data_IF_352822504796
#
_entry.id   IF_352822504796
#
_cell.length_a   1.000
_cell.length_b   1.000
_cell.length_c   1.000
_cell.angle_alpha   90.00
_cell.angle_beta   90.00
_cell.angle_gamma   90.00
#
_symmetry.space_group_name_H-M   'P 1'
#
loop_
_entity.id
_entity.type
_entity.pdbx_description
1 polymer ?
#
# COMPACT_ATOMS: atom_id res chain seq x y z
N UNK A 1 15.40 -30.26 -21.39
CA UNK A 1 16.41 -31.21 -20.40
C UNK A 1 17.94 -30.97 -21.09
N UNK A 2 17.97 -31.45 -23.05
CA UNK A 2 19.02 -31.47 -23.83
C UNK A 2 19.99 -30.56 -23.70
N UNK A 3 19.31 -29.65 -23.59
CA UNK A 3 20.20 -28.10 -23.78
C UNK A 3 20.79 -27.80 -22.03
N UNK A 4 20.16 -28.35 -21.32
CA UNK A 4 21.08 -27.98 -19.71
C UNK A 4 22.02 -29.36 -19.58
N UNK A 5 21.60 -30.16 -19.69
CA UNK A 5 23.02 -31.13 -19.96
C UNK A 5 24.17 -30.53 -20.07
N UNK A 6 24.03 -30.02 -21.95
CA UNK A 6 25.30 -29.54 -22.94
C UNK A 6 25.54 -28.31 -22.16
N UNK A 7 25.00 -27.34 -21.49
CA UNK A 7 25.43 -26.29 -20.45
C UNK A 7 26.72 -26.65 -18.78
N UNK A 8 25.85 -28.14 -18.46
CA UNK A 8 26.55 -28.56 -17.96
C UNK A 8 27.92 -29.12 -17.81
N UNK A 9 27.81 -29.82 -19.49
CA UNK A 9 29.37 -30.62 -19.96
C UNK A 9 30.40 -29.17 -20.13
N UNK A 10 29.56 -28.04 -20.58
CA UNK A 10 30.70 -27.18 -21.15
C UNK A 10 31.07 -26.84 -19.81
N UNK A 11 30.30 -26.01 -18.83
CA UNK A 11 30.88 -25.63 -17.24
C UNK A 11 31.88 -26.61 -16.94
N UNK A 12 31.69 -28.00 -16.83
CA UNK A 12 32.62 -29.20 -16.20
C UNK A 12 33.59 -29.10 -16.85
N UNK A 13 33.86 -28.51 -18.48
CA UNK A 13 35.03 -28.82 -19.04
C UNK A 13 36.27 -27.37 -18.75
N UNK A 14 35.63 -26.50 -18.33
CA UNK A 14 36.19 -24.93 -18.03
C UNK A 14 37.40 -25.28 -16.69
N UNK A 15 36.83 -26.38 -15.49
CA UNK A 15 37.33 -26.75 -14.93
C UNK A 15 38.69 -27.63 -15.03
N UNK A 16 38.47 -27.99 -16.17
CA UNK A 16 39.93 -28.98 -16.33
C UNK A 16 41.33 -27.90 -16.76
N UNK A 17 40.67 -26.49 -16.89
CA UNK A 17 41.65 -25.40 -17.89
C UNK A 17 42.20 -24.81 -16.47
N UNK A 18 41.53 -24.68 -14.72
CA UNK A 18 42.35 -24.01 -14.35
C UNK A 18 42.01 -22.44 -14.08
N UNK A 19 40.91 -21.94 -14.55
CA UNK A 19 41.10 -20.49 -13.96
C UNK A 19 39.89 -20.19 -13.53
N UNK A 20 38.91 -21.20 -13.38
CA UNK A 20 37.77 -20.73 -12.31
C UNK A 20 37.47 -21.84 -11.32
N UNK A 21 37.79 -21.07 -9.62
CA UNK A 21 37.42 -22.45 -8.51
C UNK A 21 36.11 -23.53 -8.62
N UNK A 22 36.01 -24.19 -7.93
CA UNK A 22 34.68 -25.00 -7.63
C UNK A 22 33.93 -24.06 -7.48
N UNK A 23 34.40 -23.68 -6.30
CA UNK A 23 33.43 -22.55 -5.66
C UNK A 23 32.34 -21.72 -6.25
N UNK A 24 32.97 -20.93 -7.26
CA UNK A 24 32.29 -20.11 -8.11
C UNK A 24 31.47 -20.71 -9.66
N UNK A 25 31.60 -22.01 -9.53
CA UNK A 25 30.92 -22.74 -10.33
C UNK A 25 29.85 -23.58 -9.41
N UNK A 26 29.80 -23.90 -8.33
CA UNK A 26 28.83 -23.99 -7.51
C UNK A 26 28.05 -22.89 -6.99
N UNK A 27 28.38 -21.71 -6.81
CA UNK A 27 27.92 -20.61 -6.67
C UNK A 27 26.65 -20.28 -7.60
N UNK A 28 27.27 -20.56 -8.79
CA UNK A 28 26.34 -20.27 -10.59
C UNK A 28 25.19 -21.35 -10.63
N UNK A 29 25.51 -22.68 -10.08
CA UNK A 29 24.98 -23.49 -10.65
C UNK A 29 23.51 -23.25 -9.34
N UNK A 30 23.99 -22.98 -8.21
CA UNK A 30 22.66 -22.47 -6.96
C UNK A 30 21.68 -21.90 -7.55
N UNK A 31 22.31 -20.51 -8.07
CA UNK A 31 21.70 -19.48 -8.60
C UNK A 31 20.79 -19.46 -9.65
N UNK A 32 21.20 -20.76 -10.38
CA UNK A 32 20.28 -21.64 -11.47
C UNK A 32 19.25 -22.05 -11.15
N UNK A 33 18.99 -22.76 -9.40
CA UNK A 33 18.08 -23.56 -9.31
C UNK A 33 17.28 -22.49 -8.33
N UNK A 34 17.99 -21.69 -7.56
CA UNK A 34 16.74 -20.59 -6.81
C UNK A 34 15.61 -20.47 -7.92
N UNK A 35 14.55 -20.80 -7.43
CA UNK A 35 13.45 -20.66 -8.37
C UNK A 35 12.86 -19.22 -8.13
N UNK A 36 13.15 -17.94 -9.38
CA UNK A 36 12.84 -16.90 -9.10
C UNK A 36 11.73 -16.57 -7.93
N UNK A 37 12.28 -15.91 -6.81
CA UNK A 37 11.13 -15.02 -6.24
C UNK A 37 9.99 -14.49 -7.10
N UNK A 38 8.78 -14.91 -6.53
CA UNK A 38 7.71 -14.47 -7.39
C UNK A 38 7.38 -13.18 -6.42
N UNK A 39 7.80 -11.84 -7.44
CA UNK A 39 7.29 -10.45 -7.19
C UNK A 39 5.98 -10.32 -7.48
N UNK A 40 5.14 -10.12 -6.35
CA UNK A 40 3.46 -9.74 -7.13
C UNK A 40 3.16 -9.21 -5.81
N UNK A 41 2.45 -7.89 -6.65
CA UNK A 41 1.53 -7.16 -5.76
C UNK A 41 0.02 -6.82 -5.58
N UNK A 42 0.09 -7.08 -4.05
CA UNK A 42 -1.15 -7.73 -3.24
C UNK A 42 -1.78 -6.86 -2.99
N UNK A 43 -3.07 -6.51 -3.92
CA UNK A 43 -4.35 -5.57 -3.32
C UNK A 43 -4.21 -6.25 -2.07
N UNK A 44 -4.42 -5.90 -0.35
CA UNK A 44 -4.98 -5.91 0.90
C UNK A 44 -6.04 -5.11 0.82
N UNK A 45 -6.61 -4.10 0.82
CA UNK A 45 -7.61 -3.39 0.49
C UNK A 45 -8.22 -2.60 -0.60
N UNK A 46 -9.50 -2.52 -0.85
CA UNK A 46 -9.84 -1.47 -2.17
C UNK A 46 -11.75 -0.98 -1.74
N UNK A 47 -11.31 -0.23 -0.76
CA UNK A 47 -12.69 0.16 -0.32
C UNK A 47 -13.19 1.34 -0.31
N UNK A 48 -14.81 1.30 -1.12
CA UNK A 48 -14.99 2.98 -1.51
C UNK A 48 -16.51 3.08 -0.78
N UNK A 49 -16.44 3.77 -0.09
CA UNK A 49 -18.54 4.14 0.21
C UNK A 49 -18.66 5.61 0.76
N UNK A 50 -19.56 6.16 1.01
CA UNK A 50 -20.44 7.39 0.90
C UNK A 50 -20.59 7.79 2.83
N UNK A 51 -20.03 8.91 2.65
CA UNK A 51 -20.42 9.43 4.32
C UNK A 51 -21.47 10.72 4.30
N UNK A 52 -21.91 11.33 4.78
CA UNK A 52 -23.60 11.88 4.66
C UNK A 52 -23.73 13.27 6.08
N UNK A 53 -24.31 14.20 5.65
CA UNK A 53 -24.22 15.44 6.26
C UNK A 53 -25.51 15.89 7.56
N UNK A 54 -25.73 14.38 7.86
CA UNK A 54 -26.39 14.04 8.54
C UNK A 54 -24.94 13.97 9.81
N UNK A 55 -23.94 13.90 9.94
CA UNK A 55 -22.87 13.34 9.90
C UNK A 55 -21.43 14.68 11.15
N UNK A 56 -22.65 15.71 10.85
CA UNK A 56 -22.14 17.07 10.83
C UNK A 56 -23.11 17.67 12.11
N UNK A 57 -24.38 17.03 12.35
CA UNK A 57 -24.92 18.02 13.49
C UNK A 57 -24.34 17.01 14.91
N UNK A 58 -23.77 15.56 14.53
CA UNK A 58 -23.61 15.22 16.01
C UNK A 58 -22.18 15.19 15.77
N UNK A 59 -21.08 15.15 16.52
CA UNK A 59 -19.78 14.99 16.46
C UNK A 59 -19.42 13.64 16.82
N UNK A 60 -19.94 13.30 17.59
CA UNK A 60 -20.05 11.42 18.07
C UNK A 60 -20.67 10.58 17.30
N UNK A 61 -21.06 11.21 15.86
CA UNK A 61 -21.99 10.35 14.84
C UNK A 61 -20.92 10.60 13.65
N UNK A 62 -19.70 11.51 13.48
CA UNK A 62 -19.14 11.64 12.89
C UNK A 62 -18.79 10.40 11.79
N UNK A 63 -18.64 9.59 10.54
CA UNK A 63 -18.11 9.27 9.94
C UNK A 63 -16.64 8.42 10.25
N UNK A 64 -16.50 7.34 11.25
CA UNK A 64 -15.28 7.06 11.97
C UNK A 64 -14.99 5.82 11.29
N UNK A 65 -14.03 5.36 10.38
CA UNK A 65 -13.68 4.29 9.51
C UNK A 65 -12.32 3.63 9.66
N UNK A 66 -12.59 2.68 10.72
CA UNK A 66 -11.49 1.78 11.25
C UNK A 66 -10.86 0.75 10.05
N UNK A 67 -9.57 0.82 9.30
CA UNK A 67 -9.46 -0.06 8.54
C UNK A 67 -8.08 -0.82 8.92
N UNK A 68 -7.95 -2.11 9.46
CA UNK A 68 -7.33 -2.79 9.98
C UNK A 68 -6.59 -3.45 8.66
N UNK A 69 -5.32 -3.93 8.75
CA UNK A 69 -4.80 -4.56 7.62
C UNK A 69 -3.13 -5.08 8.53
N UNK A 70 -3.10 -6.36 8.13
CA UNK A 70 -1.71 -7.18 8.54
C UNK A 70 -1.09 -7.28 7.57
N UNK A 71 0.53 -6.20 7.83
CA UNK A 71 1.33 -6.09 6.95
C UNK A 71 2.58 -7.73 7.48
N UNK A 72 2.75 -8.70 6.54
CA UNK A 72 3.62 -9.66 6.69
C UNK A 72 5.24 -9.47 6.78
N UNK A 73 5.32 -10.43 7.65
CA UNK A 73 7.37 -10.84 7.11
C UNK A 73 7.31 -10.82 5.93
N UNK A 74 8.43 -10.38 5.52
CA UNK A 74 9.01 -9.78 4.18
C UNK A 74 8.38 -9.32 3.09
N UNK A 75 7.64 -8.19 3.50
CA UNK A 75 6.59 -7.05 2.84
C UNK A 75 7.85 -6.00 2.49
N UNK A 76 8.38 -6.13 0.93
CA UNK A 76 9.26 -4.77 1.13
C UNK A 76 9.13 -4.06 0.52
N UNK A 77 7.59 -3.66 0.15
CA UNK A 77 6.66 -1.99 -0.30
C UNK A 77 5.25 -2.46 0.86
N UNK A 78 4.89 -1.20 1.03
CA UNK A 78 3.60 -0.86 1.14
C UNK A 78 2.94 0.27 0.61
N UNK A 79 1.80 0.10 0.19
CA UNK A 79 1.79 1.87 -0.69
C UNK A 79 -0.01 2.01 -0.38
N UNK A 80 -0.43 2.62 0.37
CA UNK A 80 -1.29 3.33 0.93
C UNK A 80 -1.89 4.63 0.28
N UNK A 81 -3.30 4.48 -0.64
CA UNK A 81 -4.08 5.43 -1.38
C UNK A 81 -5.34 6.03 -0.77
N UNK A 82 -5.19 7.39 -0.51
CA UNK A 82 -6.76 7.45 0.30
C UNK A 82 -7.13 8.63 -0.85
N UNK A 83 -8.46 8.90 -0.93
CA UNK A 83 -8.98 9.86 -1.78
C UNK A 83 -10.61 10.31 -1.25
N UNK A 84 -10.52 11.38 -0.77
CA UNK A 84 -11.87 12.06 -0.36
C UNK A 84 -12.69 12.84 -0.95
N UNK A 85 -13.60 12.65 -1.41
CA UNK A 85 -14.35 14.01 -2.15
C UNK A 85 -15.67 14.69 -1.65
N UNK A 86 -15.46 15.79 -0.96
CA UNK A 86 -16.67 16.18 -0.23
C UNK A 86 -17.45 17.20 -1.57
N UNK A 87 -18.83 16.71 -1.18
CA UNK A 87 -19.85 16.90 -2.15
C UNK A 87 -20.95 18.20 -1.23
N UNK A 88 -21.79 18.80 -2.05
CA UNK A 88 -23.00 19.38 -1.29
C UNK A 88 -24.40 18.71 -1.67
N UNK A 89 -24.75 18.50 -0.46
CA UNK A 89 -26.41 17.47 -0.54
C UNK A 89 -27.08 18.58 -1.49
N UNK A 90 -27.25 19.38 -1.13
CA UNK A 90 -28.43 20.10 -1.55
C UNK A 90 -28.62 20.88 -3.26
N UNK A 91 -27.23 20.73 -3.62
CA UNK A 91 -26.77 21.58 -5.20
C UNK A 91 -24.89 21.60 -5.79
N UNK A 92 -24.98 20.65 -6.09
CA UNK A 92 -23.54 20.93 -7.08
C UNK A 92 -23.00 21.81 -6.90
N UNK A 93 -23.61 23.17 -7.62
CA UNK A 93 -23.56 24.45 -7.89
C UNK A 93 -22.80 25.50 -6.72
N UNK A 94 -23.37 25.20 -5.42
CA UNK A 94 -22.50 25.99 -4.19
C UNK A 94 -21.80 25.04 -3.28
N UNK A 95 -20.86 26.00 -3.87
CA UNK A 95 -19.26 25.12 -3.51
C UNK A 95 -19.32 25.95 -1.59
N UNK A 96 -19.61 26.61 -1.07
CA UNK A 96 -20.11 27.03 0.31
C UNK A 96 -20.63 25.69 1.08
N UNK A 97 -21.15 25.00 0.48
CA UNK A 97 -21.59 24.28 0.96
C UNK A 97 -21.20 22.59 0.78
N UNK A 98 -20.14 22.64 -0.01
CA UNK A 98 -18.70 21.36 -0.43
C UNK A 98 -18.49 21.18 1.21
N UNK A 99 -18.82 22.06 2.23
CA UNK A 99 -17.55 21.92 3.08
C UNK A 99 -17.44 20.03 4.16
N UNK A 100 -16.22 20.52 4.86
CA UNK A 100 -16.16 19.24 5.20
C UNK A 100 -14.18 19.07 5.98
N UNK A 101 -14.41 18.28 7.17
CA UNK A 101 -12.91 17.91 7.46
C UNK A 101 -12.74 16.35 7.36
N UNK A 102 -11.61 16.15 7.51
CA UNK A 102 -11.24 14.66 7.41
C UNK A 102 -9.77 14.95 8.65
N UNK A 103 -9.84 13.54 9.41
CA UNK A 103 -8.57 13.66 9.97
C UNK A 103 -8.35 11.77 9.95
N UNK A 104 -7.03 11.87 9.35
CA UNK A 104 -6.49 10.64 8.70
C UNK A 104 -5.40 10.30 10.17
N UNK A 105 -5.40 9.35 10.66
CA UNK A 105 -4.29 8.68 11.36
C UNK A 105 -4.28 7.05 10.31
N UNK A 106 -3.13 7.04 10.89
CA UNK A 106 -2.48 5.62 10.71
C UNK A 106 -1.92 4.92 11.66
N UNK A 107 -1.67 4.29 12.47
CA UNK A 107 -1.59 3.17 13.39
C UNK A 107 0.03 2.90 12.46
N UNK A 108 1.00 2.93 12.86
CA UNK A 108 1.47 1.83 13.27
C UNK A 108 2.49 0.97 14.07
N UNK A 109 2.82 -0.28 13.68
CA UNK A 109 3.24 -1.05 15.07
C UNK A 109 4.43 -0.25 16.04
N UNK A 110 5.23 0.75 15.37
CA UNK A 110 6.12 1.63 16.34
C UNK A 110 5.51 3.40 15.94
N UNK A 111 4.89 3.83 15.05
CA UNK A 111 4.62 5.10 15.09
C UNK A 111 2.63 5.46 14.91
N UNK A 112 2.76 6.38 15.30
CA UNK A 112 1.02 6.97 14.89
C UNK A 112 1.41 8.33 13.87
N UNK A 113 0.60 8.24 12.41
CA UNK A 113 0.80 9.25 11.88
C UNK A 113 -0.52 9.98 11.25
N UNK A 114 -0.51 11.19 11.73
CA UNK A 114 -1.77 12.03 11.33
C UNK A 114 -1.65 13.34 10.36
N UNK A 115 -2.76 13.47 9.34
CA UNK A 115 -2.63 14.15 8.73
C UNK A 115 -3.93 14.94 8.73
N UNK A 116 -4.31 15.99 8.47
CA UNK A 116 -5.39 16.60 8.99
C UNK A 116 -6.38 17.62 7.50
N UNK A 117 -6.93 17.78 7.17
CA UNK A 117 -7.48 17.68 5.73
C UNK A 117 -8.86 18.88 6.38
N UNK A 118 -8.92 19.90 5.91
CA UNK A 118 -10.23 20.86 5.79
C UNK A 118 -10.74 21.52 4.92
N UNK A 119 -11.67 21.53 3.90
CA UNK A 119 -12.27 22.34 2.53
C UNK A 119 -12.10 23.76 2.38
N UNK A 120 -12.40 24.05 3.92
CA UNK A 120 -12.82 26.09 4.38
C UNK A 120 -12.07 26.76 3.79
N UNK A 121 -10.88 26.18 2.75
CA UNK A 121 -10.26 27.15 1.76
C UNK A 121 -9.11 26.55 0.77
N UNK A 122 -9.54 25.27 1.51
CA UNK A 122 -9.16 24.58 -0.08
C UNK A 122 -9.64 23.35 -1.27
N UNK A 123 -9.15 22.96 -1.97
CA UNK A 123 -10.10 22.09 -2.61
C UNK A 123 -11.54 20.92 -2.05
N UNK A 124 -12.03 20.76 -2.91
CA UNK A 124 -13.30 19.45 -2.43
C UNK A 124 -13.02 18.44 -2.15
N UNK A 125 -12.17 18.05 -2.70
CA UNK A 125 -10.94 16.92 -3.09
C UNK A 125 -9.65 16.61 -2.37
N UNK A 126 -9.19 15.67 -1.63
CA UNK A 126 -8.35 15.22 -1.06
C UNK A 126 -8.16 14.26 -1.79
N UNK A 127 -6.21 13.77 -1.88
CA UNK A 127 -5.36 12.63 -2.39
C UNK A 127 -4.69 12.75 -1.59
N UNK A 128 -3.93 11.81 -1.04
CA UNK A 128 -2.57 11.46 -0.52
C UNK A 128 -2.44 10.10 -1.01
N UNK A 129 -0.91 9.53 -0.57
CA UNK A 129 -0.19 8.62 -1.13
C UNK A 129 0.40 8.33 0.03
N UNK A 130 1.19 7.18 0.65
CA UNK A 130 2.25 6.83 1.75
C UNK A 130 2.43 5.61 0.97
N UNK A 131 3.98 6.31 1.18
CA UNK A 131 5.13 4.77 0.78
C UNK A 131 5.58 4.17 1.62
N UNK A 132 5.70 3.45 2.64
CA UNK A 132 6.48 2.45 3.05
C UNK A 132 7.48 1.57 2.41
N UNK A 133 8.76 1.70 2.60
CA UNK A 133 9.87 0.31 2.17
C UNK A 133 10.30 -0.17 3.33
N UNK A 134 10.22 -1.35 3.22
CA UNK A 134 10.16 -2.11 4.56
C UNK A 134 9.42 -2.04 5.85
N UNK A 135 8.15 -2.34 5.87
CA UNK A 135 7.33 -1.81 6.73
C UNK A 135 7.36 -2.65 7.45
N UNK A 136 7.52 -2.24 8.78
CA UNK A 136 7.19 -3.42 9.81
C UNK A 136 5.62 -4.07 10.04
N UNK A 137 6.04 -5.88 10.43
CA UNK A 137 5.37 -6.80 10.17
C UNK A 137 4.68 -6.23 11.47
N UNK A 138 3.45 -6.55 10.95
CA UNK A 138 2.39 -6.39 12.50
C UNK A 138 1.40 -6.37 12.01
N UNK A 139 0.30 -5.37 13.05
CA UNK A 139 -1.59 -4.88 12.71
C UNK A 139 -1.04 -3.62 12.38
N UNK A 140 -1.39 -3.20 10.90
CA UNK A 140 -1.80 -1.60 11.18
C UNK A 140 -3.61 -1.18 10.98
N UNK A 141 -3.42 0.25 10.94
CA UNK A 141 -4.72 0.38 11.33
C UNK A 141 -4.81 2.22 10.54
N UNK A 142 -5.42 1.90 9.00
CA UNK A 142 -5.95 3.62 8.76
C UNK A 142 -7.35 3.88 9.39
N UNK A 143 -7.49 4.89 9.86
CA UNK A 143 -8.45 5.39 10.71
C UNK A 143 -8.53 7.35 9.77
N UNK A 144 -9.76 7.14 9.08
CA UNK A 144 -10.47 8.05 8.70
C UNK A 144 -11.52 8.41 9.46
N UNK A 145 -11.51 9.51 10.25
CA UNK A 145 -12.59 10.66 10.71
C UNK A 145 -13.09 11.75 9.63
N UNK A 146 -14.44 11.41 9.02
CA UNK A 146 -15.01 12.72 8.33
C UNK A 146 -16.21 12.89 8.53
N UNK A 147 -15.71 14.38 8.71
CA UNK A 147 -17.35 15.24 8.98
C UNK A 147 -17.43 15.96 7.39
N UNK A 148 -18.47 15.93 7.14
CA UNK A 148 -19.14 16.39 5.87
C UNK A 148 -19.96 15.54 5.37
N UNK A 149 -20.83 16.16 3.62
CA UNK A 149 -21.29 14.79 2.80
C UNK A 149 -20.11 14.15 1.74
N UNK A 150 -19.96 13.44 0.98
CA UNK A 150 -18.75 12.74 -0.13
C UNK A 150 -18.61 11.71 -0.08
N UNK A 151 -18.06 11.21 -0.83
CA UNK A 151 -17.57 9.82 -0.73
C UNK A 151 -16.20 9.51 -0.74
N UNK A 152 -15.20 8.69 -0.21
CA UNK A 152 -13.88 8.02 -0.06
C UNK A 152 -13.67 6.99 -0.20
N UNK A 153 -12.45 6.90 -1.02
CA UNK A 153 -11.77 5.43 -1.37
C UNK A 153 -10.22 5.56 -0.64
N UNK A 154 -10.45 4.05 -0.15
CA UNK A 154 -8.92 3.70 0.36
C UNK A 154 -8.68 2.72 -0.30
N UNK A 155 -6.89 2.71 -0.93
CA UNK A 155 -6.83 1.37 -1.42
C UNK A 155 -5.54 0.69 -0.68
N UNK A 156 -4.86 -0.46 -0.40
CA UNK A 156 -3.82 -0.70 -0.16
C UNK A 156 -3.19 -1.94 -0.54
N UNK A 157 -1.94 -1.40 -1.50
CA UNK A 157 -1.41 -2.65 -1.78
C UNK A 157 0.15 -3.35 -1.36
N UNK A 158 0.56 -4.42 -1.09
CA UNK A 158 1.89 -4.67 -0.24
C UNK A 158 2.36 -5.40 -1.51
N UNK A 159 3.73 -5.55 -1.63
CA UNK A 159 4.58 -6.32 -2.67
C UNK A 159 5.34 -6.89 -1.48
N UNK A 160 5.21 -8.04 -1.73
CA UNK A 160 5.95 -9.33 -1.08
C UNK A 160 6.69 -10.27 -1.55
N UNK A 161 7.68 -10.67 -1.69
CA UNK A 161 8.85 -11.46 -1.89
C UNK A 161 8.70 -12.74 -1.22
#
# INVERSE_FOLDING_TARGET
>A
MKKIIIAIAIMLNISLCGCISAGEIYGKISDLFKKPEKYEWRTMVNLKDEFKWIDILNPDIAKNVSVPIIVREKTKYLHISIEVNFSNPLSSDIQFLSQGNLNLTILTPSEEINREYCTTTKSRSYQEYFYFEKPLPGEWDIILKLVGCGEYKIFVEAFVS
#
